data_IF_443402363934
#
_entry.id   IF_443402363934
#
_cell.length_a   1.000
_cell.length_b   1.000
_cell.length_c   1.000
_cell.angle_alpha   90.00
_cell.angle_beta   90.00
_cell.angle_gamma   90.00
#
_symmetry.space_group_name_H-M   'P 1'
#
loop_
_entity.id
_entity.type
_entity.pdbx_description
1 polymer ?
#
# COMPACT_ATOMS: atom_id res chain seq x y z
N UNK A 1 -1.54 0.83 7.72
CA UNK A 1 -0.29 0.82 7.92
C UNK A 1 0.17 -0.37 8.65
N UNK A 2 -0.65 -0.80 9.45
CA UNK A 2 -0.07 -2.39 10.32
C UNK A 2 -0.36 -3.79 9.75
N UNK A 3 -1.52 -3.54 8.84
CA UNK A 3 -1.52 -4.96 7.82
C UNK A 3 -0.26 -4.77 6.88
N UNK A 4 -0.34 -3.90 6.38
CA UNK A 4 1.15 -3.46 5.25
C UNK A 4 2.41 -4.15 6.58
N UNK A 5 2.83 -3.85 7.05
CA UNK A 5 4.18 -3.84 7.85
C UNK A 5 4.01 -5.46 8.25
N UNK A 6 2.84 -6.24 9.29
CA UNK A 6 2.44 -7.83 9.14
C UNK A 6 2.92 -8.63 8.22
N UNK A 7 2.38 -8.64 6.96
CA UNK A 7 2.67 -8.91 5.72
C UNK A 7 3.77 -8.74 5.09
N UNK A 8 4.88 -8.04 5.76
CA UNK A 8 6.52 -7.76 4.88
C UNK A 8 6.99 -8.37 5.73
N UNK A 9 5.94 -9.07 7.31
CA UNK A 9 7.52 -10.00 8.05
C UNK A 9 7.62 -11.13 7.61
N UNK A 10 9.08 -11.87 7.24
CA UNK A 10 8.84 -13.04 7.04
C UNK A 10 7.79 -14.07 8.01
N UNK A 11 7.22 -15.11 7.95
CA UNK A 11 7.05 -16.53 8.76
C UNK A 11 7.98 -17.36 8.68
N UNK A 12 8.55 -17.53 10.12
CA UNK A 12 9.73 -18.31 10.75
C UNK A 12 9.15 -19.99 10.04
N UNK A 13 7.95 -20.47 10.31
CA UNK A 13 7.31 -21.54 10.14
C UNK A 13 6.95 -21.72 8.47
N UNK A 14 6.74 -21.01 7.84
CA UNK A 14 6.54 -21.09 6.36
C UNK A 14 7.41 -21.55 5.59
N UNK A 15 7.31 -22.25 4.61
CA UNK A 15 8.76 -22.69 3.56
C UNK A 15 9.34 -21.71 3.14
N UNK A 16 10.62 -21.01 2.91
CA UNK A 16 12.06 -20.31 2.58
C UNK A 16 11.40 -19.66 1.25
N UNK A 17 10.42 -19.81 0.24
CA UNK A 17 10.29 -19.22 -1.11
C UNK A 17 8.50 -18.92 -0.50
N UNK A 18 7.75 -18.04 0.51
CA UNK A 18 6.16 -17.85 0.75
C UNK A 18 6.40 -16.15 0.08
N UNK A 19 6.38 -15.82 -0.74
CA UNK A 19 6.00 -14.25 -1.46
C UNK A 19 5.92 -13.39 -0.36
N UNK A 20 6.85 -12.56 0.18
CA UNK A 20 6.56 -11.30 1.07
C UNK A 20 5.63 -10.57 0.28
N UNK A 21 4.88 -9.97 1.03
CA UNK A 21 3.96 -8.50 0.08
C UNK A 21 4.65 -7.60 0.87
N UNK A 22 5.57 -6.97 0.01
CA UNK A 22 6.15 -5.45 0.60
C UNK A 22 5.41 -4.69 0.76
N UNK A 23 5.86 -3.61 0.86
CA UNK A 23 4.87 -2.41 1.17
C UNK A 23 5.85 -1.28 -0.07
N UNK A 24 5.24 -1.07 -1.27
CA UNK A 24 5.77 -0.59 -2.19
C UNK A 24 5.41 1.06 -2.30
N UNK A 25 6.61 1.79 -2.90
CA UNK A 25 7.13 3.01 -2.74
C UNK A 25 7.35 3.48 -1.80
N UNK A 26 8.19 5.23 -1.60
CA UNK A 26 8.71 5.66 -0.62
C UNK A 26 7.61 6.26 0.81
N UNK A 27 8.21 6.10 2.06
CA UNK A 27 7.83 7.06 2.56
C UNK A 27 7.65 8.69 2.88
N UNK A 28 6.86 9.39 2.95
CA UNK A 28 6.47 10.44 2.96
C UNK A 28 7.55 11.40 3.70
N UNK A 29 7.94 12.55 3.03
CA UNK A 29 8.87 13.33 3.70
C UNK A 29 8.14 13.74 5.11
N UNK A 30 8.43 13.57 6.25
CA UNK A 30 7.87 13.86 7.84
C UNK A 30 8.06 15.08 8.53
N UNK A 31 8.81 16.05 7.52
CA UNK A 31 9.47 17.45 7.85
C UNK A 31 8.24 18.26 7.47
N UNK A 32 7.67 17.66 6.42
CA UNK A 32 6.15 17.88 5.32
C UNK A 32 5.29 17.32 5.06
N UNK A 33 4.58 16.78 6.36
CA UNK A 33 3.71 15.87 6.20
C UNK A 33 2.61 16.36 5.17
N UNK A 34 1.96 15.18 4.29
CA UNK A 34 1.06 16.09 3.58
C UNK A 34 -0.46 15.83 4.39
N UNK A 35 -1.85 16.21 4.56
CA UNK A 35 -2.79 16.07 5.30
C UNK A 35 -3.32 15.48 4.96
N UNK A 36 -3.79 14.73 6.45
CA UNK A 36 -4.64 13.42 5.98
C UNK A 36 -3.40 12.54 6.50
N UNK A 37 -3.71 11.00 6.10
CA UNK A 37 -3.42 9.82 5.80
C UNK A 37 -1.86 10.22 5.50
N UNK A 38 -0.94 10.10 6.10
CA UNK A 38 0.72 10.07 5.67
C UNK A 38 0.68 8.45 5.04
N UNK A 39 0.32 7.39 5.40
CA UNK A 39 0.46 6.21 4.29
C UNK A 39 -0.77 6.38 2.90
N UNK A 40 -1.27 7.44 3.09
CA UNK A 40 -2.13 7.21 1.62
C UNK A 40 -1.96 7.27 0.55
N UNK A 41 -0.35 7.17 0.38
CA UNK A 41 0.18 7.25 -1.19
C UNK A 41 0.69 5.76 -1.54
N UNK A 42 0.92 4.65 -0.47
CA UNK A 42 1.25 3.57 -0.74
C UNK A 42 -0.48 2.64 0.03
N UNK A 43 -1.45 3.30 0.70
CA UNK A 43 -2.28 2.44 1.08
C UNK A 43 -3.04 1.43 -0.48
N UNK A 44 -3.38 0.49 -0.36
CA UNK A 44 -3.95 -0.58 -0.80
C UNK A 44 -5.31 0.14 -0.55
N UNK A 45 -5.70 0.38 0.44
CA UNK A 45 -7.36 0.73 0.49
C UNK A 45 -7.91 2.41 0.33
N UNK A 46 -6.80 3.31 0.00
CA UNK A 46 -6.84 4.71 -0.01
C UNK A 46 -8.28 5.18 -0.84
N UNK A 47 -8.53 6.03 -0.03
CA UNK A 47 -9.76 6.69 -0.95
C UNK A 47 -9.66 8.25 -1.02
N UNK A 48 -10.25 9.13 -1.59
CA UNK A 48 -10.49 10.12 -1.44
C UNK A 48 -10.63 11.04 -0.56
N UNK A 49 -11.49 10.61 0.76
CA UNK A 49 -11.70 10.55 2.13
C UNK A 49 -10.37 10.31 3.07
N UNK A 50 -9.06 10.23 2.37
CA UNK A 50 -8.11 9.55 3.10
C UNK A 50 -7.14 11.24 3.50
N UNK A 51 -7.60 11.93 2.47
CA UNK A 51 -6.81 13.63 2.55
C UNK A 51 -7.46 14.35 3.77
N UNK A 52 -8.09 13.87 4.46
CA UNK A 52 -8.36 14.32 5.91
C UNK A 52 -8.63 13.44 6.79
N UNK A 53 -7.95 13.27 8.48
CA UNK A 53 -7.90 12.67 9.13
C UNK A 53 -9.03 11.88 9.73
N UNK A 54 -8.86 10.63 9.96
CA UNK A 54 -10.17 10.07 10.84
C UNK A 54 -9.84 10.09 12.32
N UNK A 55 -11.31 10.33 12.55
CA UNK A 55 -10.91 10.08 14.91
C UNK A 55 -10.47 8.60 14.95
N UNK A 56 -9.95 9.09 16.08
CA UNK A 56 -9.27 7.45 16.59
C UNK A 56 -10.66 6.65 17.32
N UNK A 57 -10.44 5.85 16.27
CA UNK A 57 -11.90 4.69 16.49
C UNK A 57 -11.64 3.27 17.15
N UNK A 58 -12.17 2.61 17.86
CA UNK A 58 -12.25 1.33 18.26
C UNK A 58 -12.26 0.40 17.20
N UNK A 59 -10.96 -0.50 17.24
CA UNK A 59 -11.17 -1.61 16.32
C UNK A 59 -12.33 -2.57 16.86
N UNK A 60 -13.33 -2.94 15.91
CA UNK A 60 -14.41 -3.94 16.26
C UNK A 60 -13.63 -5.54 17.18
N UNK A 61 -14.55 -5.47 18.38
CA UNK A 61 -13.89 -6.63 19.43
C UNK A 61 -12.86 -6.08 20.21
N UNK A 62 -12.31 -4.84 20.25
CA UNK A 62 -11.70 -4.70 20.64
C UNK A 62 -11.36 -3.28 21.24
N UNK A 63 -12.27 -2.42 22.46
CA UNK A 63 -12.03 -1.43 22.79
C UNK A 63 -11.00 -0.60 22.91
N UNK A 64 -10.22 -1.20 23.56
CA UNK A 64 -8.68 -0.72 23.95
C UNK A 64 -7.68 -0.55 22.68
N UNK A 65 -7.67 -1.14 21.42
CA UNK A 65 -7.45 -1.13 20.31
C UNK A 65 -7.98 -0.29 19.32
N UNK A 66 -6.63 1.28 19.44
CA UNK A 66 -7.42 2.17 18.45
C UNK A 66 -6.74 2.12 17.13
N UNK A 67 -7.84 2.55 15.97
CA UNK A 67 -7.39 2.70 14.68
C UNK A 67 -7.46 4.24 14.14
N UNK A 68 -6.58 4.67 13.24
CA UNK A 68 -7.27 6.14 12.44
C UNK A 68 -7.63 6.21 10.95
N UNK A 69 -8.58 5.49 10.97
CA UNK A 69 -8.51 4.68 9.25
C UNK A 69 -10.35 4.72 8.88
N UNK A 70 -10.45 5.41 8.37
CA UNK A 70 -12.05 5.33 7.15
C UNK A 70 -12.37 4.23 6.80
N UNK A 71 -11.17 3.65 7.04
CA UNK A 71 -11.68 1.98 6.09
C UNK A 71 -11.80 0.80 7.13
N UNK A 72 -13.07 0.16 6.98
CA UNK A 72 -13.03 -1.30 8.18
C UNK A 72 -11.89 -1.97 6.94
N UNK A 73 -11.23 -2.46 7.38
CA UNK A 73 -10.52 -3.87 6.69
C UNK A 73 -10.50 -4.89 6.40
N UNK A 74 -12.22 -5.12 7.53
CA UNK A 74 -12.39 -6.74 7.64
C UNK A 74 -13.79 -7.12 6.55
N UNK A 75 -13.78 -5.64 6.09
CA UNK A 75 -15.04 -5.85 5.11
C UNK A 75 -14.60 -6.62 3.86
N UNK A 76 -15.20 -7.67 3.70
CA UNK A 76 -14.64 -8.45 1.96
C UNK A 76 -14.92 -7.52 1.29
N UNK A 77 -15.95 -6.41 0.76
CA UNK A 77 -15.42 -5.61 -0.20
C UNK A 77 -14.84 -4.56 -0.51
N UNK A 78 -14.05 -4.62 0.67
CA UNK A 78 -13.18 -3.58 1.10
C UNK A 78 -11.46 -4.38 0.58
N UNK A 79 -11.65 -5.56 1.37
CA UNK A 79 -10.77 -6.20 0.67
C UNK A 79 -10.18 -6.43 -0.51
N UNK A 80 -11.58 -7.19 -1.20
CA UNK A 80 -11.45 -7.19 -2.81
C UNK A 80 -10.69 -5.92 -3.71
N UNK A 81 -11.34 -4.55 -3.09
CA UNK A 81 -10.98 -3.42 -3.59
C UNK A 81 -9.32 -3.14 -3.70
N UNK A 82 -8.70 -3.64 -2.25
CA UNK A 82 -7.45 -3.00 -2.09
C UNK A 82 -6.60 -4.11 -2.98
N UNK A 83 -6.92 -5.95 -3.26
CA UNK A 83 -6.21 -6.74 -3.44
C UNK A 83 -6.33 -5.83 -5.14
N UNK A 84 -7.37 -6.00 -6.01
CA UNK A 84 -7.48 -4.98 -7.26
C UNK A 84 -6.41 -3.73 -6.91
N UNK A 85 -6.24 -3.43 -6.18
CA UNK A 85 -5.05 -1.85 -6.61
C UNK A 85 -3.90 -2.31 -5.77
N UNK A 86 -3.80 -3.06 -5.46
CA UNK A 86 -2.39 -3.58 -5.13
C UNK A 86 -2.10 -4.85 -6.42
N UNK A 87 -2.35 -5.81 -7.20
CA UNK A 87 -2.49 -6.17 -8.31
C UNK A 87 -2.03 -5.00 -9.28
N UNK A 88 -2.78 -4.03 -9.68
CA UNK A 88 -2.45 -3.22 -10.55
C UNK A 88 -1.31 -2.41 -10.48
N UNK A 89 -0.94 -2.08 -9.24
CA UNK A 89 0.45 -1.40 -8.59
C UNK A 89 1.71 -2.18 -9.09
N UNK A 90 1.77 -3.70 -8.88
CA UNK A 90 2.26 -4.62 -9.26
C UNK A 90 2.94 -4.47 -10.82
N UNK A 91 1.69 -4.59 -11.41
CA UNK A 91 1.63 -4.76 -13.01
C UNK A 91 2.22 -3.81 -13.67
N UNK A 92 1.86 -2.42 -13.09
CA UNK A 92 2.35 -1.29 -13.51
C UNK A 92 4.13 -1.16 -13.48
N UNK A 93 4.06 -1.33 -11.97
CA UNK A 93 5.94 -1.51 -11.77
C UNK A 93 6.28 -2.35 -12.55
N UNK A 94 5.88 -3.99 -12.81
CA UNK A 94 6.70 -4.87 -13.71
C UNK A 94 6.65 -4.23 -15.44
N UNK A 95 5.34 -3.48 -15.68
CA UNK A 95 5.41 -2.45 -17.28
C UNK A 95 6.36 -1.59 -17.35
N UNK A 96 7.18 -0.87 -16.12
CA UNK A 96 8.09 0.33 -15.47
C UNK A 96 9.54 -0.63 -16.08
N UNK A 97 9.86 -1.59 -15.26
CA UNK A 97 10.55 -2.56 -15.30
C UNK A 97 11.05 -3.19 -16.87
N UNK A 98 10.11 -3.63 -17.38
CA UNK A 98 9.91 -4.52 -18.83
C UNK A 98 9.97 -3.36 -20.04
N UNK A 99 9.96 -2.36 -19.45
CA UNK A 99 9.91 -1.20 -20.73
C UNK A 99 11.53 -0.83 -21.47
N UNK A 100 11.54 -1.05 -22.38
CA UNK A 100 13.23 -1.27 -23.34
C UNK A 100 13.32 0.05 -23.34
N UNK A 101 14.93 0.59 -22.04
CA UNK A 101 15.78 1.44 -22.21
C UNK A 101 16.22 1.72 -23.38
N UNK A 102 15.57 1.99 -24.97
CA UNK A 102 16.32 2.15 -26.39
C UNK A 102 15.10 2.61 -26.95
N UNK A 103 15.31 3.72 -27.36
CA UNK A 103 14.47 4.32 -28.22
C UNK A 103 14.83 5.51 -28.80
N UNK A 104 16.25 6.17 -28.44
CA UNK A 104 17.12 7.12 -28.75
C UNK A 104 18.51 7.29 -28.82
N UNK A 105 18.91 6.50 -30.33
CA UNK A 105 20.13 6.45 -31.02
C UNK A 105 19.90 5.83 -32.44
N UNK A 106 19.03 6.06 -33.34
CA UNK A 106 19.25 5.79 -34.49
C UNK A 106 18.52 7.19 -35.49
N UNK A 107 19.00 8.25 -35.85
CA UNK A 107 19.15 8.70 -36.81
C UNK A 107 19.17 10.16 -37.02
N UNK A 108 21.02 10.35 -37.43
CA UNK A 108 20.80 11.69 -38.44
C UNK A 108 22.44 10.94 -39.09
N UNK A 109 21.84 10.68 -40.23
CA UNK A 109 22.96 10.09 -41.08
C UNK A 109 23.39 11.49 -42.11
#
# INVERSE_FOLDING_TARGET
YTLGLLASVPRLDEKRHAELRTIEGAPPDLLKPPPGCPFMPRCAFARAICRTMPPLDPVAGNSAHLKACWVDVTDPKEQAYADRRRKARLEAMQAAINTPADATLQQTS
#
